data_IF_106964297991
#
_entry.id   IF_106964297991
#
_cell.length_a   1.000
_cell.length_b   1.000
_cell.length_c   1.000
_cell.angle_alpha   90.00
_cell.angle_beta   90.00
_cell.angle_gamma   90.00
#
_symmetry.space_group_name_H-M   'P 1'
#
loop_
_entity.id
_entity.type
_entity.pdbx_description
1 polymer ?
#
# COMPACT_ATOMS: atom_id res chain seq x y z
N UNK A 1 -6.16 8.33 -18.13
CA UNK A 1 -6.95 7.33 -17.69
C UNK A 1 -6.98 6.27 -17.52
N UNK A 2 -5.86 5.38 -17.82
CA UNK A 2 -5.38 4.13 -17.24
C UNK A 2 -4.64 4.50 -15.73
N UNK A 3 -4.01 4.96 -15.17
CA UNK A 3 -4.13 5.34 -13.57
C UNK A 3 -5.27 5.41 -13.21
N UNK A 4 -6.04 6.57 -13.36
CA UNK A 4 -7.22 6.62 -12.66
C UNK A 4 -8.15 5.28 -12.84
N UNK A 5 -8.24 4.85 -14.04
CA UNK A 5 -8.89 2.97 -13.70
C UNK A 5 -8.33 2.53 -12.76
N UNK A 6 -7.36 2.26 -12.85
CA UNK A 6 -6.63 1.09 -12.18
C UNK A 6 -6.48 1.14 -10.64
N UNK A 7 -6.29 3.02 -10.60
CA UNK A 7 -5.80 2.79 -8.96
C UNK A 7 -7.05 2.88 -8.11
N UNK A 8 -8.36 3.50 -8.97
CA UNK A 8 -9.92 3.08 -8.41
C UNK A 8 -10.31 2.32 -7.44
N UNK A 9 -11.06 2.32 -6.70
CA UNK A 9 -12.05 1.26 -5.86
C UNK A 9 -12.35 0.43 -6.21
N UNK A 10 -13.09 0.27 -7.53
CA UNK A 10 -14.22 -0.80 -8.02
C UNK A 10 -13.44 -1.75 -8.72
N UNK A 11 -13.34 -2.89 -8.64
CA UNK A 11 -12.69 -4.09 -9.41
C UNK A 11 -12.47 -4.15 -10.56
N UNK A 12 -14.08 -3.92 -11.23
CA UNK A 12 -14.37 -3.77 -12.89
C UNK A 12 -13.73 -2.84 -13.19
N UNK A 13 -13.43 -1.75 -12.54
CA UNK A 13 -12.89 -0.45 -13.45
C UNK A 13 -11.37 -0.18 -13.55
N UNK A 14 -10.81 -1.16 -12.88
CA UNK A 14 -9.33 -2.19 -12.88
C UNK A 14 -9.00 -2.86 -14.01
N UNK A 15 -10.28 -3.31 -13.91
CA UNK A 15 -10.48 -4.71 -15.89
C UNK A 15 -10.39 -3.36 -16.85
N UNK A 16 -11.21 -2.78 -16.56
CA UNK A 16 -11.63 -1.96 -17.64
C UNK A 16 -10.25 -0.75 -18.18
N UNK A 17 -9.66 -0.67 -17.26
CA UNK A 17 -8.00 0.35 -17.32
C UNK A 17 -7.18 -0.59 -18.28
N UNK A 18 -7.34 -1.90 -18.19
CA UNK A 18 -6.14 -2.89 -19.10
C UNK A 18 -6.79 -2.57 -21.11
N UNK A 19 -7.46 -1.87 -20.89
CA UNK A 19 -8.26 -1.35 -22.60
C UNK A 19 -7.48 0.04 -22.83
N UNK A 20 -6.54 0.22 -21.85
CA UNK A 20 -5.65 1.68 -21.97
C UNK A 20 -4.48 1.25 -22.09
N UNK A 21 -3.93 -0.17 -22.01
CA UNK A 21 -2.61 0.01 -22.25
C UNK A 21 -2.38 0.00 -23.51
N UNK A 22 -1.08 0.57 -23.67
CA UNK A 22 -0.82 1.13 -25.30
C UNK A 22 0.55 0.15 -25.48
N UNK A 23 1.21 -0.65 -24.21
CA UNK A 23 2.48 -1.40 -24.37
C UNK A 23 2.26 -2.88 -25.64
N UNK A 24 2.96 -2.33 -26.63
CA UNK A 24 2.76 -3.51 -27.67
C UNK A 24 3.03 -4.77 -26.87
N UNK A 25 2.47 -5.98 -27.02
CA UNK A 25 3.33 -7.14 -26.15
C UNK A 25 4.28 -7.57 -27.31
N UNK A 26 4.36 -6.75 -28.33
CA UNK A 26 6.20 -7.56 -29.00
C UNK A 26 7.44 -6.61 -28.72
N UNK A 27 6.83 -5.70 -27.70
CA UNK A 27 8.15 -4.93 -27.15
C UNK A 27 9.21 -5.93 -26.33
N UNK A 28 10.26 -6.83 -26.84
CA UNK A 28 11.38 -7.57 -26.68
C UNK A 28 12.13 -6.31 -25.81
N UNK A 29 11.04 -6.10 -24.45
CA UNK A 29 12.26 -5.31 -23.28
C UNK A 29 13.37 -6.48 -23.27
N UNK A 30 14.52 -6.02 -22.58
CA UNK A 30 15.21 -6.63 -21.63
C UNK A 30 14.54 -7.19 -20.57
N UNK A 31 14.41 -7.92 -19.55
CA UNK A 31 14.06 -8.27 -18.28
C UNK A 31 14.54 -7.44 -17.00
N UNK A 32 13.96 -6.55 -16.63
CA UNK A 32 14.50 -5.78 -15.37
C UNK A 32 14.89 -6.96 -14.42
N UNK A 33 14.75 -6.36 -13.23
CA UNK A 33 14.81 -7.14 -11.59
C UNK A 33 13.14 -7.14 -11.38
N UNK A 34 12.78 -6.51 -11.36
CA UNK A 34 11.35 -6.13 -11.23
C UNK A 34 10.41 -6.75 -11.97
N UNK A 35 10.39 -6.69 -13.27
CA UNK A 35 9.91 -7.54 -14.35
C UNK A 35 10.00 -8.84 -13.91
N UNK A 36 11.24 -9.58 -13.97
CA UNK A 36 11.88 -10.80 -13.40
C UNK A 36 10.56 -11.25 -11.54
N UNK A 37 10.91 -10.26 -10.88
CA UNK A 37 9.68 -10.71 -9.46
C UNK A 37 8.43 -10.96 -10.35
N UNK A 38 7.65 -10.18 -10.78
CA UNK A 38 6.26 -10.37 -11.38
C UNK A 38 5.92 -11.88 -11.89
N UNK A 39 6.97 -12.00 -13.08
CA UNK A 39 6.89 -13.14 -13.88
C UNK A 39 7.33 -14.13 -12.85
N UNK A 40 8.30 -14.36 -11.87
CA UNK A 40 8.55 -15.13 -10.69
C UNK A 40 7.48 -15.69 -10.12
N UNK A 41 6.81 -14.62 -9.18
CA UNK A 41 5.43 -14.38 -8.52
C UNK A 41 4.75 -15.00 -8.95
N UNK A 42 4.10 -14.64 -10.16
CA UNK A 42 3.04 -15.49 -11.20
C UNK A 42 3.43 -17.07 -11.68
N UNK A 43 4.56 -17.00 -12.19
CA UNK A 43 4.58 -18.57 -12.16
C UNK A 43 5.15 -19.30 -11.72
N UNK A 44 5.49 -18.83 -10.11
CA UNK A 44 5.10 -20.17 -8.54
C UNK A 44 3.86 -19.73 -8.54
N UNK A 45 3.20 -19.14 -8.63
CA UNK A 45 1.82 -19.51 -8.41
C UNK A 45 1.18 -19.97 -9.28
N UNK A 46 0.88 -19.93 -10.95
CA UNK A 46 0.71 -20.83 -11.38
C UNK A 46 1.46 -22.68 -11.34
N UNK A 47 2.10 -22.70 -11.13
CA UNK A 47 2.79 -23.82 -10.53
C UNK A 47 2.08 -24.76 -9.27
N UNK A 48 2.36 -23.73 -7.97
CA UNK A 48 2.18 -24.31 -6.86
C UNK A 48 0.54 -24.57 -7.38
N UNK A 49 -0.43 -23.35 -7.89
CA UNK A 49 -1.53 -23.99 -7.95
C UNK A 49 -2.14 -25.09 -8.77
N UNK A 50 -1.58 -25.52 -10.06
CA UNK A 50 -2.14 -26.44 -10.76
C UNK A 50 -1.62 -27.68 -10.11
N UNK A 51 -0.25 -28.11 -9.09
CA UNK A 51 -0.43 -28.85 -7.99
C UNK A 51 -1.55 -28.91 -6.99
N UNK A 52 -2.07 -28.16 -6.97
CA UNK A 52 -3.69 -28.41 -5.65
C UNK A 52 -4.67 -27.77 -6.30
N UNK A 53 -4.81 -28.13 -7.29
CA UNK A 53 -6.06 -27.81 -8.35
C UNK A 53 -7.26 -28.46 -7.95
N UNK A 54 -7.01 -29.65 -7.80
CA UNK A 54 -8.10 -30.81 -7.12
C UNK A 54 -8.29 -30.88 -5.76
N UNK A 55 -8.00 -29.85 -5.12
CA UNK A 55 -9.02 -29.64 -4.14
C UNK A 55 -9.94 -28.65 -4.10
N UNK A 56 -10.98 -29.10 -2.90
CA UNK A 56 -12.61 -28.71 -3.70
C UNK A 56 -12.28 -27.27 -3.29
N UNK A 57 -13.09 -26.21 -4.06
CA UNK A 57 -13.22 -24.43 -3.88
C UNK A 57 -11.82 -23.84 -4.05
N UNK A 58 -11.05 -24.58 -4.30
CA UNK A 58 -9.58 -23.62 -3.95
C UNK A 58 -9.41 -22.84 -5.82
N UNK A 59 -9.73 -23.65 -6.76
CA UNK A 59 -9.13 -22.57 -7.64
C UNK A 59 -10.19 -21.54 -7.98
N UNK A 60 -11.04 -21.11 -7.62
CA UNK A 60 -11.23 -19.63 -7.46
C UNK A 60 -10.33 -18.38 -6.80
N UNK A 61 -9.84 -18.96 -5.75
CA UNK A 61 -8.54 -18.41 -4.98
C UNK A 61 -7.40 -17.56 -6.15
N UNK A 62 -7.14 -19.39 -6.03
CA UNK A 62 -5.76 -19.17 -7.30
C UNK A 62 -5.83 -18.76 -8.48
N UNK A 63 -7.14 -18.49 -9.37
CA UNK A 63 -7.28 -18.04 -10.37
C UNK A 63 -7.18 -16.48 -10.02
N UNK A 64 -7.87 -15.62 -8.90
CA UNK A 64 -8.00 -14.61 -8.81
C UNK A 64 -6.71 -14.28 -8.23
N UNK A 65 -5.53 -14.86 -7.45
CA UNK A 65 -4.57 -14.47 -6.93
C UNK A 65 -3.73 -14.29 -8.24
N UNK A 66 -3.72 -15.30 -9.24
CA UNK A 66 -2.83 -15.52 -10.72
C UNK A 66 -3.21 -14.38 -11.58
N UNK A 67 -4.45 -14.03 -11.48
CA UNK A 67 -4.55 -12.98 -12.51
C UNK A 67 -4.46 -11.37 -11.64
N UNK A 68 -4.34 -11.54 -10.38
CA UNK A 68 -3.72 -9.95 -9.68
C UNK A 68 -1.88 -10.16 -9.86
N UNK A 69 -1.50 -11.25 -9.93
CA UNK A 69 0.02 -10.58 -10.27
C UNK A 69 0.21 -10.77 -11.70
N UNK A 70 -0.86 -10.73 -12.56
CA UNK A 70 -0.67 -10.54 -13.99
C UNK A 70 -0.64 -9.39 -14.22
N UNK A 71 -1.81 -8.88 -13.87
CA UNK A 71 -2.31 -7.05 -13.47
C UNK A 71 -1.13 -6.14 -13.14
N UNK A 72 -0.54 -7.00 -11.97
CA UNK A 72 0.70 -6.50 -11.49
C UNK A 72 1.29 -5.97 -12.76
N UNK A 73 2.42 -7.46 -12.82
CA UNK A 73 3.03 -7.21 -13.89
C UNK A 73 2.93 -6.05 -15.26
N UNK A 74 1.34 -6.13 -15.84
CA UNK A 74 1.47 -5.57 -17.20
C UNK A 74 1.00 -4.04 -16.46
N UNK A 75 0.52 -3.73 -15.60
CA UNK A 75 0.47 -2.48 -15.37
C UNK A 75 2.31 -1.36 -14.74
N UNK A 76 2.89 -2.68 -14.38
CA UNK A 76 4.58 -1.70 -14.00
C UNK A 76 5.05 -2.15 -15.41
N UNK A 77 4.38 -2.95 -16.23
CA UNK A 77 4.88 -2.87 -17.70
C UNK A 77 4.58 -1.71 -18.42
N UNK A 78 3.18 -0.77 -18.52
CA UNK A 78 2.64 0.34 -19.05
C UNK A 78 3.54 0.98 -18.49
N UNK A 79 3.66 1.81 -17.30
CA UNK A 79 4.06 2.64 -16.61
C UNK A 79 5.54 2.82 -16.82
N UNK A 80 6.75 1.72 -16.76
CA UNK A 80 8.17 1.85 -17.41
C UNK A 80 7.65 2.02 -18.65
N UNK A 81 6.94 1.59 -19.78
CA UNK A 81 6.72 2.26 -20.85
C UNK A 81 6.64 3.45 -21.32
N UNK A 82 5.77 3.86 -20.42
CA UNK A 82 5.31 5.46 -20.23
C UNK A 82 6.16 6.25 -19.90
N UNK A 83 6.86 5.77 -19.02
CA UNK A 83 8.53 6.26 -18.55
C UNK A 83 9.45 6.66 -19.46
N UNK A 84 9.47 5.73 -20.56
CA UNK A 84 10.71 5.63 -21.52
C UNK A 84 10.19 6.07 -22.95
N UNK A 85 9.23 6.08 -23.18
CA UNK A 85 8.29 6.92 -24.37
C UNK A 85 8.27 8.59 -24.17
N UNK A 86 8.42 8.36 -23.62
CA UNK A 86 7.39 10.44 -22.96
C UNK A 86 8.58 10.79 -22.25
N UNK A 87 9.02 12.49 -23.03
CA UNK A 87 9.53 13.53 -22.19
C UNK A 87 9.03 13.96 -20.77
N UNK A 88 9.76 14.56 -20.02
CA UNK A 88 9.67 15.10 -18.48
C UNK A 88 8.46 15.77 -18.52
N UNK A 89 7.90 16.49 -19.49
CA UNK A 89 7.01 17.35 -19.65
C UNK A 89 5.39 16.87 -19.65
N UNK A 90 5.59 15.54 -20.34
CA UNK A 90 4.28 14.93 -20.96
C UNK A 90 4.40 14.37 -19.59
N UNK A 91 5.51 13.64 -19.35
CA UNK A 91 4.84 13.00 -17.72
C UNK A 91 5.24 13.66 -16.27
N UNK A 92 5.11 15.33 -16.03
CA UNK A 92 4.59 16.04 -14.98
C UNK A 92 3.65 16.32 -15.38
N UNK A 93 3.29 16.83 -16.87
CA UNK A 93 1.26 17.42 -16.34
C UNK A 93 0.68 16.00 -16.32
N UNK A 94 0.96 14.65 -16.67
CA UNK A 94 0.21 12.90 -16.40
C UNK A 94 -0.05 13.47 -14.71
N UNK A 95 1.42 12.96 -14.53
CA UNK A 95 1.28 13.43 -12.79
C UNK A 95 0.25 14.45 -12.16
N UNK A 96 0.70 15.63 -12.45
CA UNK A 96 -0.40 17.28 -12.26
C UNK A 96 -1.48 16.60 -12.35
N UNK A 97 -2.34 16.42 -13.70
CA UNK A 97 -3.74 16.34 -13.83
C UNK A 97 -4.56 15.26 -13.01
N UNK A 98 -3.51 13.67 -12.87
CA UNK A 98 -3.66 12.95 -11.68
C UNK A 98 -3.97 13.46 -10.32
N UNK A 99 -2.88 14.23 -9.90
CA UNK A 99 -3.27 14.82 -8.94
C UNK A 99 -4.29 15.96 -8.64
N UNK A 100 -4.85 16.70 -9.56
CA UNK A 100 -5.68 17.96 -9.37
C UNK A 100 -6.57 17.06 -9.73
N UNK A 101 -6.99 16.25 -10.17
CA UNK A 101 -8.02 15.21 -10.48
C UNK A 101 -8.68 14.72 -8.77
N UNK A 102 -7.87 14.15 -8.20
CA UNK A 102 -8.24 13.50 -6.69
C UNK A 102 -8.08 14.78 -5.80
N UNK A 103 -7.47 15.87 -5.76
CA UNK A 103 -7.79 16.96 -4.86
C UNK A 103 -9.16 17.46 -5.51
N UNK A 104 -9.80 17.79 -6.27
CA UNK A 104 -11.09 17.86 -6.68
C UNK A 104 -12.33 16.54 -6.30
N UNK A 105 -11.62 15.78 -6.24
CA UNK A 105 -12.40 14.31 -5.31
C UNK A 105 -12.44 14.89 -3.84
N UNK A 106 -11.46 14.98 -3.13
CA UNK A 106 -11.07 15.27 -1.88
C UNK A 106 -11.79 16.86 -1.37
N UNK A 107 -12.08 17.59 -1.98
CA UNK A 107 -12.53 18.80 -1.71
C UNK A 107 -13.88 18.90 -1.74
N UNK A 108 -14.09 18.05 -2.82
CA UNK A 108 -16.12 17.56 -2.75
C UNK A 108 -16.32 16.75 -1.31
N UNK A 109 -15.40 15.75 -1.13
CA UNK A 109 -16.35 14.81 -0.04
C UNK A 109 -15.99 15.42 1.08
N UNK A 110 -15.08 16.70 1.71
CA UNK A 110 -14.70 17.09 2.45
C UNK A 110 -16.21 18.48 2.68
N UNK A 111 -16.29 19.00 1.92
CA UNK A 111 -17.65 19.72 1.85
C UNK A 111 -18.87 19.19 2.12
N UNK A 112 -18.98 17.65 1.44
CA UNK A 112 -19.88 17.18 1.81
C UNK A 112 -19.78 16.63 3.07
N UNK A 113 -18.73 16.34 3.77
CA UNK A 113 -18.72 15.90 5.71
C UNK A 113 -19.10 17.52 5.97
N UNK A 114 -18.59 18.63 5.92
CA UNK A 114 -18.83 19.74 6.61
C UNK A 114 -20.28 20.06 6.65
N UNK A 115 -21.27 19.68 5.48
CA UNK A 115 -22.46 19.95 5.54
C UNK A 115 -23.41 18.70 6.49
N UNK A 116 -22.64 16.97 6.29
CA UNK A 116 -23.40 16.39 7.28
C UNK A 116 -23.27 16.69 8.61
N UNK A 117 -21.87 17.20 9.02
CA UNK A 117 -21.83 17.55 10.32
C UNK A 117 -21.91 18.42 11.10
N UNK A 118 -21.99 19.15 10.42
CA UNK A 118 -22.85 20.99 10.45
C UNK A 118 -21.63 22.07 11.18
N UNK A 119 -20.44 21.40 11.41
CA UNK A 119 -18.74 21.58 11.29
C UNK A 119 -18.06 21.89 10.54
N UNK A 120 -17.45 23.58 10.56
CA UNK A 120 -16.33 23.64 10.03
C UNK A 120 -15.45 22.65 9.67
N UNK A 121 -15.12 22.41 11.12
CA UNK A 121 -14.21 21.34 11.56
C UNK A 121 -14.35 20.04 11.41
N UNK A 122 -14.92 18.95 10.23
CA UNK A 122 -15.51 17.52 10.93
C UNK A 122 -14.82 17.24 11.88
N UNK A 123 -13.40 16.89 12.16
CA UNK A 123 -13.10 16.27 13.23
C UNK A 123 -13.96 16.41 14.46
N UNK A 124 -14.01 18.14 14.62
CA UNK A 124 -14.96 17.82 16.08
C UNK A 124 -15.84 17.25 16.49
N UNK A 125 -16.61 16.56 15.27
CA UNK A 125 -17.91 16.00 15.22
C UNK A 125 -17.51 14.79 15.49
N UNK A 126 -16.24 14.22 15.03
CA UNK A 126 -16.12 12.79 15.18
C UNK A 126 -14.69 12.36 14.22
N UNK A 127 -13.75 12.32 14.57
CA UNK A 127 -12.49 11.82 14.19
C UNK A 127 -12.54 10.60 12.95
N UNK A 128 -13.38 10.10 12.61
CA UNK A 128 -14.22 8.65 11.83
C UNK A 128 -14.05 9.77 10.44
N UNK A 129 -14.56 10.76 10.40
CA UNK A 129 -14.68 11.65 9.29
C UNK A 129 -13.51 11.42 8.16
N UNK A 130 -12.38 11.60 8.60
CA UNK A 130 -11.13 11.10 7.76
C UNK A 130 -11.10 10.55 7.18
N UNK A 131 -11.97 9.18 7.33
CA UNK A 131 -12.07 8.02 6.42
C UNK A 131 -12.71 7.96 5.60
N UNK A 132 -13.91 8.74 5.60
CA UNK A 132 -14.73 9.51 4.53
C UNK A 132 -14.11 10.20 3.45
N UNK A 133 -12.72 10.64 3.31
CA UNK A 133 -11.85 11.48 2.28
C UNK A 133 -10.61 10.47 1.98
N UNK A 134 -11.74 9.93 1.03
CA UNK A 134 -11.05 8.75 0.19
C UNK A 134 -10.47 9.32 -1.11
N UNK A 135 -10.66 10.38 -1.56
CA UNK A 135 -10.09 10.82 -2.88
C UNK A 135 -10.82 9.87 -4.36
N UNK A 136 -9.99 9.65 -4.90
CA UNK A 136 -10.23 8.54 -5.93
C UNK A 136 -10.44 7.26 -5.76
N UNK A 137 -9.94 7.24 -4.77
CA UNK A 137 -9.31 5.63 -4.31
C UNK A 137 -10.57 5.06 -3.33
N UNK A 138 -10.23 3.36 -3.37
CA UNK A 138 -11.51 2.62 -2.53
C UNK A 138 -11.50 2.94 -0.75
N UNK A 139 -10.36 3.66 -0.29
CA UNK A 139 -10.01 3.86 1.02
C UNK A 139 -9.56 5.57 1.42
N UNK A 140 -9.25 5.78 2.11
CA UNK A 140 -8.46 7.15 2.86
C UNK A 140 -7.14 6.59 3.04
N UNK A 141 -6.46 5.51 3.50
CA UNK A 141 -5.13 5.03 4.18
C UNK A 141 -4.46 5.27 2.44
N UNK A 142 -4.88 4.74 1.22
CA UNK A 142 -4.31 4.93 -0.01
C UNK A 142 -4.73 6.41 -0.55
N UNK A 143 -5.28 7.36 -0.16
CA UNK A 143 -5.17 8.64 -0.84
C UNK A 143 -3.93 9.31 0.14
N UNK A 144 -3.85 9.11 1.28
CA UNK A 144 -3.36 9.46 2.53
C UNK A 144 -1.58 9.13 2.08
N UNK A 145 -1.30 7.87 1.40
CA UNK A 145 -0.22 7.52 1.09
C UNK A 145 0.09 8.01 -0.26
N UNK A 146 -0.53 8.34 -0.94
CA UNK A 146 -0.69 8.63 -2.41
C UNK A 146 -0.11 10.06 -1.94
N UNK A 147 -0.63 11.10 -1.80
CA UNK A 147 -0.39 12.75 -1.11
C UNK A 147 0.60 12.62 -0.42
N UNK A 148 0.95 11.76 0.62
CA UNK A 148 2.40 11.77 1.23
C UNK A 148 3.30 11.41 -0.30
N UNK A 149 3.26 10.92 -0.90
CA UNK A 149 4.32 10.74 -2.44
C UNK A 149 4.17 12.04 -3.24
N UNK A 150 3.27 12.37 -3.03
CA UNK A 150 3.35 13.95 -3.56
C UNK A 150 3.75 14.90 -3.21
N UNK A 151 3.70 15.19 -1.76
CA UNK A 151 3.85 16.13 -0.99
C UNK A 151 5.74 16.17 -1.22
N UNK A 152 6.44 14.63 -0.45
CA UNK A 152 7.40 14.54 -1.09
C UNK A 152 8.04 14.86 -2.40
N UNK A 153 7.10 14.32 -3.39
CA UNK A 153 7.56 14.92 -4.84
C UNK A 153 7.80 16.30 -4.98
N UNK A 154 6.90 16.97 -4.59
CA UNK A 154 6.47 18.58 -4.91
C UNK A 154 7.15 19.28 -4.41
N UNK A 155 7.85 18.77 -2.80
CA UNK A 155 8.88 19.31 -2.07
C UNK A 155 10.09 19.60 -2.84
N UNK A 156 10.44 18.11 -3.54
CA UNK A 156 11.93 18.53 -4.46
C UNK A 156 11.74 19.25 -5.46
N UNK A 157 10.40 18.72 -6.14
CA UNK A 157 10.51 19.91 -7.76
C UNK A 157 10.55 21.68 -7.41
N UNK A 158 9.93 22.31 -5.59
CA UNK A 158 9.80 23.38 -5.51
C UNK A 158 9.05 24.11 -5.81
N UNK A 159 7.40 23.36 -6.26
CA UNK A 159 6.09 23.56 -6.31
C UNK A 159 5.49 23.74 -5.10
N UNK A 160 5.45 24.71 -4.60
CA UNK A 160 5.04 25.49 -2.70
C UNK A 160 3.51 25.09 -2.83
N UNK A 161 3.42 25.75 -4.04
CA UNK A 161 1.13 25.66 -4.24
C UNK A 161 0.98 24.42 -4.14
N UNK A 162 1.39 23.37 -4.70
CA UNK A 162 1.20 21.88 -4.71
C UNK A 162 1.44 21.01 -3.85
N UNK A 163 2.64 21.30 -3.16
CA UNK A 163 3.10 20.83 -1.95
C UNK A 163 2.12 20.61 -0.70
N UNK A 164 1.24 22.20 -0.74
CA UNK A 164 0.56 22.39 0.38
C UNK A 164 -0.02 22.06 -0.19
N UNK A 165 -0.98 21.83 -1.17
CA UNK A 165 -2.14 21.23 -1.35
C UNK A 165 -2.41 19.24 -1.14
N UNK A 166 -0.98 19.35 -1.52
CA UNK A 166 -0.81 17.60 -0.91
C UNK A 166 -0.98 17.34 0.18
N UNK A 167 -0.09 18.54 0.96
CA UNK A 167 -0.45 18.43 2.87
C UNK A 167 -1.74 18.36 3.19
N UNK A 168 -2.10 19.23 2.45
CA UNK A 168 -3.81 19.78 2.92
C UNK A 168 -4.35 18.19 2.46
N UNK A 169 -4.70 17.82 1.79
CA UNK A 169 -4.88 16.25 1.44
C UNK A 169 -4.82 15.01 1.99
N UNK A 170 -3.24 14.90 2.08
CA UNK A 170 -2.55 14.14 3.42
C UNK A 170 -3.33 14.61 4.81
N UNK A 171 -3.43 15.55 5.00
CA UNK A 171 -3.47 15.81 6.40
C UNK A 171 -5.10 15.49 7.33
N UNK A 172 -5.98 16.06 6.09
CA UNK A 172 -7.33 15.64 6.14
C UNK A 172 -8.02 13.95 5.80
N UNK A 173 -7.30 12.99 5.49
CA UNK A 173 -7.70 11.70 5.73
C UNK A 173 -7.75 11.11 7.12
N UNK A 174 -6.96 11.89 8.05
CA UNK A 174 -6.93 11.40 9.31
C UNK A 174 -6.21 9.99 9.97
N UNK A 175 -5.45 9.57 8.93
CA UNK A 175 -5.27 8.25 9.08
C UNK A 175 -4.09 8.08 9.55
N UNK A 176 -3.92 7.76 10.68
CA UNK A 176 -2.25 7.62 11.83
C UNK A 176 -1.70 6.89 11.46
N UNK A 177 -1.86 5.93 10.84
CA UNK A 177 -0.61 4.47 10.76
C UNK A 177 0.54 4.88 9.53
N UNK A 178 -0.24 5.41 8.64
CA UNK A 178 0.76 6.08 7.35
C UNK A 178 1.66 6.83 7.48
N UNK A 179 0.42 8.14 8.39
CA UNK A 179 1.45 9.15 9.23
C UNK A 179 2.80 9.02 9.91
N UNK A 180 2.92 8.31 10.61
CA UNK A 180 3.24 7.45 11.56
C UNK A 180 4.54 6.73 10.45
N UNK A 181 4.33 6.36 9.75
CA UNK A 181 5.14 5.45 8.72
C UNK A 181 5.98 6.77 8.12
N UNK A 182 5.31 7.44 7.21
CA UNK A 182 5.82 8.46 6.60
C UNK A 182 7.34 9.45 7.62
N UNK A 183 6.62 9.86 9.01
CA UNK A 183 7.05 10.53 9.69
C UNK A 183 8.20 9.95 10.13
N UNK A 184 8.18 8.92 10.63
CA UNK A 184 9.81 7.77 10.42
C UNK A 184 10.27 7.94 9.20
N UNK A 185 9.96 7.57 8.13
CA UNK A 185 10.32 7.33 6.94
C UNK A 185 11.19 9.28 6.48
N UNK A 186 11.42 10.20 6.59
CA UNK A 186 10.90 11.40 6.74
C UNK A 186 12.75 11.36 8.07
N UNK A 187 12.40 10.93 9.16
CA UNK A 187 13.42 11.01 10.18
C UNK A 187 14.69 10.28 9.42
N UNK A 188 14.21 8.81 9.24
CA UNK A 188 15.35 7.63 8.96
C UNK A 188 16.16 8.75 7.76
N UNK A 189 15.44 9.19 6.69
CA UNK A 189 16.00 9.71 5.46
C UNK A 189 16.99 10.92 5.76
N UNK A 190 16.51 12.17 6.53
CA UNK A 190 16.90 13.04 6.95
C UNK A 190 18.80 12.65 7.71
N UNK A 191 18.21 11.58 8.64
CA UNK A 191 19.68 11.51 9.94
C UNK A 191 20.33 10.90 8.63
N UNK A 192 20.13 9.62 7.98
CA UNK A 192 20.65 8.34 7.49
C UNK A 192 21.28 9.36 5.83
N UNK A 193 21.52 9.95 5.14
CA UNK A 193 20.84 9.78 4.03
C UNK A 193 21.38 11.68 3.36
N UNK A 194 20.73 12.38 3.95
CA UNK A 194 20.70 14.01 3.95
C UNK A 194 21.77 14.49 5.35
N UNK A 195 22.79 15.38 3.93
CA UNK A 195 24.27 15.67 4.45
C UNK A 195 23.89 16.99 5.25
N UNK A 196 23.00 17.58 4.38
CA UNK A 196 22.71 19.26 4.57
C UNK A 196 21.96 19.55 6.07
N UNK A 197 22.61 20.26 6.82
CA UNK A 197 21.99 20.73 8.37
C UNK A 197 20.77 21.31 8.11
N UNK A 198 20.69 22.49 6.85
CA UNK A 198 19.55 22.89 7.30
C UNK A 198 17.98 21.97 6.66
N UNK A 199 18.20 21.15 6.13
CA UNK A 199 17.00 19.84 5.24
C UNK A 199 16.87 19.70 6.62
N UNK A 200 17.87 19.21 7.94
CA UNK A 200 17.30 18.27 8.56
C UNK A 200 16.61 19.34 9.52
N UNK A 201 17.22 20.33 10.11
CA UNK A 201 15.97 21.31 10.83
C UNK A 201 14.60 21.34 9.94
N UNK A 202 14.83 21.75 8.50
CA UNK A 202 13.36 21.75 8.05
C UNK A 202 12.54 20.43 8.21
N UNK A 203 13.01 19.80 8.24
CA UNK A 203 12.36 18.31 8.55
C UNK A 203 11.72 18.17 9.85
N UNK A 204 12.33 18.36 11.32
CA UNK A 204 12.12 18.45 12.52
C UNK A 204 11.30 19.12 12.55
N UNK A 205 11.00 20.82 11.97
CA UNK A 205 9.77 21.66 12.15
C UNK A 205 8.44 21.16 11.23
N UNK A 206 9.03 20.11 10.29
CA UNK A 206 7.35 19.94 9.96
C UNK A 206 7.22 18.74 10.64
N UNK A 207 7.92 17.76 10.95
CA UNK A 207 7.36 16.71 12.38
C UNK A 207 6.42 17.45 13.36
N UNK A 208 7.44 18.52 13.69
CA UNK A 208 6.97 19.49 15.02
C UNK A 208 5.12 19.84 14.40
N UNK A 209 5.22 20.37 13.05
CA UNK A 209 4.19 21.10 12.80
C UNK A 209 3.05 20.14 12.45
N UNK A 210 3.07 19.00 11.84
CA UNK A 210 2.29 17.76 11.76
C UNK A 210 1.71 17.51 13.30
N UNK A 211 2.82 16.77 13.60
CA UNK A 211 2.13 16.86 15.46
C UNK A 211 1.37 17.90 16.40
N UNK A 212 1.62 19.23 16.16
CA UNK A 212 0.92 20.18 16.24
C UNK A 212 -0.33 20.42 16.19
N UNK A 213 -0.43 20.22 14.34
CA UNK A 213 -1.47 20.10 13.81
C UNK A 213 -2.45 18.86 14.26
N UNK A 214 -2.47 17.83 14.92
CA UNK A 214 -2.80 16.66 14.44
C UNK A 214 -3.54 16.84 16.49
N UNK A 215 -2.22 17.38 17.52
CA UNK A 215 -3.12 18.13 18.82
C UNK A 215 -4.04 18.49 19.05
N UNK A 216 -3.90 19.78 18.00
CA UNK A 216 -5.38 20.92 18.19
C UNK A 216 -6.24 21.10 17.17
N UNK A 217 -5.69 19.99 16.26
CA UNK A 217 -7.17 19.55 15.05
C UNK A 217 -8.11 18.39 14.86
N UNK A 218 -7.27 17.25 15.71
CA UNK A 218 -7.94 16.29 16.07
C UNK A 218 -7.26 15.13 16.83
N UNK A 219 -7.40 15.62 17.82
CA UNK A 219 -7.23 15.21 19.15
C UNK A 219 -7.78 13.71 19.58
N UNK A 220 -8.75 13.59 19.24
CA UNK A 220 -9.27 11.69 19.00
C UNK A 220 -8.46 11.31 18.41
N UNK A 221 -7.90 11.13 17.18
CA UNK A 221 -6.74 10.95 16.46
C UNK A 221 -5.20 10.93 16.94
N UNK A 222 -5.06 11.26 18.11
CA UNK A 222 -3.50 11.87 19.09
C UNK A 222 -4.32 10.47 20.08
N UNK A 223 -4.73 10.79 20.67
CA UNK A 223 -5.38 9.90 21.68
C UNK A 223 -5.54 8.58 21.24
N UNK A 224 -5.77 8.56 20.57
CA UNK A 224 -5.82 6.70 19.50
C UNK A 224 -4.33 6.29 19.23
N UNK A 225 -3.60 7.26 18.72
CA UNK A 225 -2.19 6.90 18.73
C UNK A 225 -1.56 6.18 19.88
N UNK A 226 -1.49 7.16 20.55
CA UNK A 226 -1.09 6.50 22.32
C UNK A 226 -1.44 5.43 22.47
N UNK A 227 -2.79 5.55 22.39
CA UNK A 227 -3.25 4.39 23.17
C UNK A 227 -2.92 2.92 22.59
N UNK A 228 -2.77 2.54 20.77
CA UNK A 228 -2.17 1.80 20.09
C UNK A 228 -0.73 1.87 20.68
N UNK A 229 0.04 2.39 20.31
CA UNK A 229 1.40 2.06 20.88
C UNK A 229 1.51 1.72 22.36
N UNK A 230 0.73 2.18 23.36
CA UNK A 230 0.87 1.63 25.04
C UNK A 230 0.47 0.19 24.45
N UNK A 231 -0.77 -0.12 24.09
CA UNK A 231 -1.28 -1.55 23.74
C UNK A 231 -0.10 -2.68 23.11
N UNK A 232 0.56 -1.98 22.39
CA UNK A 232 1.93 -2.57 21.48
C UNK A 232 2.63 -2.84 21.92
N UNK A 233 3.19 -2.01 22.91
CA UNK A 233 4.12 -2.36 24.17
C UNK A 233 4.19 -3.21 25.14
N UNK A 234 2.25 -3.38 25.50
CA UNK A 234 2.11 -3.78 26.72
C UNK A 234 2.26 -5.55 26.17
N UNK A 235 2.50 -6.32 25.06
CA UNK A 235 2.85 -7.25 24.47
C UNK A 235 2.19 -8.53 25.07
N UNK A 236 0.44 -7.82 25.91
CA UNK A 236 -0.63 -9.13 26.24
C UNK A 236 -1.90 -9.53 25.56
N UNK A 237 -3.04 -9.75 25.92
CA UNK A 237 -3.89 -10.33 25.43
C UNK A 237 -4.57 -8.79 24.62
N UNK A 238 -3.96 -8.10 24.57
CA UNK A 238 -4.60 -6.61 24.37
C UNK A 238 -4.08 -6.00 23.14
N UNK A 239 -2.75 -6.52 22.71
CA UNK A 239 -1.63 -6.59 21.96
C UNK A 239 -2.60 -6.49 20.35
N UNK A 240 -2.89 -5.52 19.54
CA UNK A 240 -2.77 -5.06 18.03
C UNK A 240 -2.91 -6.19 17.45
N UNK A 241 -3.95 -6.98 16.65
CA UNK A 241 -4.38 -7.86 15.83
C UNK A 241 -3.49 -7.65 14.34
N UNK A 242 -2.57 -6.98 14.49
CA UNK A 242 -1.68 -6.51 13.31
C UNK A 242 -0.58 -7.36 13.57
N UNK A 243 0.03 -6.81 15.02
CA UNK A 243 0.79 -8.06 15.86
C UNK A 243 0.91 -9.52 15.85
N UNK A 244 -0.61 -9.23 16.43
CA UNK A 244 -0.61 -10.85 16.33
C UNK A 244 -0.61 -12.17 14.90
N UNK A 245 -1.05 -11.00 13.70
CA UNK A 245 -0.87 -11.54 12.33
C UNK A 245 0.32 -12.11 12.15
N UNK A 246 1.06 -11.14 12.61
CA UNK A 246 2.58 -11.53 12.46
C UNK A 246 3.52 -12.38 13.03
N UNK A 247 2.72 -12.59 14.40
CA UNK A 247 3.27 -13.80 15.26
C UNK A 247 2.20 -15.26 14.73
N UNK A 248 1.72 -15.01 14.19
CA UNK A 248 1.04 -15.87 13.32
C UNK A 248 1.80 -16.66 12.29
N UNK A 249 1.74 -16.03 11.39
CA UNK A 249 2.57 -15.52 10.17
C UNK A 249 4.12 -16.12 10.24
N UNK A 250 4.94 -16.02 11.89
CA UNK A 250 6.17 -16.32 12.16
C UNK A 250 5.71 -18.03 12.60
N UNK A 251 4.89 -17.87 13.28
CA UNK A 251 5.05 -19.83 13.91
C UNK A 251 4.36 -20.36 12.61
N UNK A 252 3.45 -20.27 11.99
CA UNK A 252 3.38 -21.02 10.56
C UNK A 252 4.42 -21.22 9.94
N UNK A 253 4.91 -20.24 9.26
CA UNK A 253 6.36 -19.91 8.60
C UNK A 253 7.33 -21.39 9.41
N UNK A 254 7.49 -21.24 10.42
CA UNK A 254 8.92 -22.31 10.96
C UNK A 254 7.94 -23.41 11.92
N UNK A 255 6.42 -23.68 11.16
CA UNK A 255 5.84 -24.85 11.86
C UNK A 255 6.13 -26.03 11.65
N UNK A 256 6.79 -26.09 10.04
CA UNK A 256 7.50 -27.09 9.18
C UNK A 256 8.54 -26.56 7.93
N UNK A 257 9.49 -27.89 7.94
CA UNK A 257 10.19 -27.14 6.27
C UNK A 257 9.51 -26.86 5.09
N UNK A 258 8.60 -27.49 4.84
CA UNK A 258 7.53 -27.27 3.73
C UNK A 258 7.00 -25.82 3.97
N UNK A 259 6.85 -25.61 5.10
CA UNK A 259 5.96 -24.11 5.05
C UNK A 259 6.60 -22.86 5.18
N UNK A 260 8.26 -23.20 5.54
CA UNK A 260 9.02 -22.59 5.69
C UNK A 260 9.68 -22.37 4.43
N UNK A 261 10.21 -23.17 3.30
CA UNK A 261 10.94 -23.05 1.75
C UNK A 261 9.87 -22.37 1.23
N UNK A 262 8.09 -23.27 1.63
CA UNK A 262 7.07 -22.78 0.17
C UNK A 262 5.82 -22.25 0.75
N UNK A 263 5.83 -22.09 1.55
CA UNK A 263 4.35 -21.11 2.29
C UNK A 263 3.51 -21.90 2.34
N UNK A 264 1.97 -21.77 2.32
CA UNK A 264 0.74 -22.26 2.14
C UNK A 264 0.33 -22.13 0.90
N UNK A 265 1.13 -21.37 -0.14
CA UNK A 265 0.62 -21.25 -1.70
C UNK A 265 0.18 -20.11 -1.81
N UNK A 266 -0.29 -19.24 -2.97
CA UNK A 266 -1.08 -18.33 -3.27
C UNK A 266 -2.94 -18.77 -2.92
N UNK A 267 -3.23 -17.43 -1.81
CA UNK A 267 -4.90 -17.56 -1.71
C UNK A 267 -4.57 -18.49 -0.71
N UNK A 268 -3.94 -19.09 0.15
CA UNK A 268 -4.24 -19.84 1.48
C UNK A 268 -3.59 -19.41 2.84
N UNK A 269 -3.35 -18.07 2.59
CA UNK A 269 -2.89 -18.02 4.17
C UNK A 269 -3.08 -16.06 4.57
N UNK A 270 -2.74 -15.25 4.08
CA UNK A 270 -3.07 -14.02 4.11
C UNK A 270 -2.87 -13.03 2.96
N UNK A 271 -3.46 -13.05 1.64
CA UNK A 271 -4.03 -12.01 0.54
C UNK A 271 -5.57 -11.44 0.90
N UNK A 272 -5.53 -10.22 0.27
CA UNK A 272 -6.78 -9.63 -0.21
C UNK A 272 -7.95 -11.13 -0.71
N UNK A 273 -7.22 -11.51 -1.58
CA UNK A 273 -8.22 -12.54 -2.40
C UNK A 273 -8.49 -13.55 -1.27
N UNK A 274 -7.58 -14.27 -0.25
CA UNK A 274 -8.26 -15.53 0.36
C UNK A 274 -9.34 -14.68 1.82
N UNK A 275 -9.11 -13.00 1.89
CA UNK A 275 -10.22 -12.22 2.89
C UNK A 275 -11.55 -12.18 1.22
N UNK A 276 -11.16 -12.47 0.66
CA UNK A 276 -12.25 -12.19 -0.39
C UNK A 276 -13.20 -13.67 -0.76
N UNK A 277 -12.44 -14.54 -1.13
CA UNK A 277 -13.13 -15.99 -1.15
C UNK A 277 -13.47 -16.61 -0.16
N UNK A 278 -12.88 -15.97 1.39
CA UNK A 278 -13.88 -16.64 2.62
C UNK A 278 -15.05 -16.50 2.42
N UNK A 279 -15.88 -15.21 1.84
CA UNK A 279 -16.84 -14.42 2.12
C UNK A 279 -17.29 -13.66 3.14
N UNK A 280 -16.23 -13.27 4.10
CA UNK A 280 -16.70 -12.75 5.08
C UNK A 280 -15.87 -11.07 5.13
N UNK A 281 -14.94 -10.82 4.09
CA UNK A 281 -14.48 -9.81 3.43
C UNK A 281 -15.56 -8.49 3.15
N UNK A 282 -16.11 -9.15 2.11
CA UNK A 282 -16.95 -8.55 1.12
C UNK A 282 -18.19 -9.09 1.01
N UNK A 283 -19.45 -8.27 1.06
CA UNK A 283 -20.69 -8.91 0.81
C UNK A 283 -21.03 -9.07 -0.71
N UNK A 284 -20.68 -8.87 -1.31
CA UNK A 284 -20.84 -9.30 -2.42
C UNK A 284 -20.84 -10.62 -3.31
N UNK A 285 -19.33 -11.50 -2.56
CA UNK A 285 -19.18 -12.53 -2.81
C UNK A 285 -20.29 -13.55 -3.17
N UNK A 286 -20.30 -14.74 -3.21
CA UNK A 286 -20.96 -15.64 -3.05
C UNK A 286 -20.92 -16.72 -2.15
N UNK A 287 -21.27 -17.23 -1.35
CA UNK A 287 -21.42 -18.21 -0.15
C UNK A 287 -20.84 -19.70 -0.82
N UNK A 288 -21.52 -20.06 -1.99
CA UNK A 288 -21.37 -21.20 -2.32
C UNK A 288 -20.01 -21.07 -3.29
N UNK A 289 -19.77 -20.28 -3.34
CA UNK A 289 -18.22 -20.27 -3.66
C UNK A 289 -17.35 -20.22 -3.13
N UNK A 290 -17.53 -19.53 -1.67
CA UNK A 290 -16.69 -19.65 -0.50
C UNK A 290 -15.99 -20.44 -0.14
N UNK A 291 -14.01 -20.25 -0.06
CA UNK A 291 -13.19 -21.23 0.14
C UNK A 291 -12.54 -20.88 1.34
N UNK A 292 -12.30 -21.31 2.69
CA UNK A 292 -11.32 -20.96 3.55
C UNK A 292 -10.33 -22.17 3.99
N UNK A 293 -9.23 -22.16 3.66
CA UNK A 293 -7.64 -23.00 3.63
C UNK A 293 -7.76 -23.53 5.30
N UNK A 294 -6.95 -24.36 5.51
CA UNK A 294 -6.91 -25.08 7.16
C UNK A 294 -5.35 -23.51 7.23
N UNK A 295 -4.73 -23.38 6.84
CA UNK A 295 -3.86 -22.72 7.06
C UNK A 295 -4.14 -21.19 7.26
N UNK A 296 -5.31 -20.89 6.72
CA UNK A 296 -6.17 -19.53 7.25
C UNK A 296 -6.69 -19.52 7.94
N UNK A 297 -7.82 -20.53 8.01
CA UNK A 297 -8.77 -20.81 9.90
C UNK A 297 -7.89 -20.79 10.33
N UNK A 298 -6.89 -21.59 10.70
CA UNK A 298 -6.09 -21.90 12.31
C UNK A 298 -5.29 -20.31 12.72
N UNK A 299 -5.00 -19.14 11.51
CA UNK A 299 -4.56 -18.44 12.03
C UNK A 299 -4.99 -17.11 11.54
N UNK A 300 -4.96 -16.84 10.79
CA UNK A 300 -5.74 -15.17 10.53
C UNK A 300 -7.40 -14.94 10.44
N UNK A 301 -8.24 -16.22 9.89
CA UNK A 301 -9.29 -15.70 9.72
C UNK A 301 -9.96 -15.58 10.99
N UNK A 302 -9.36 -16.47 12.50
CA UNK A 302 -10.53 -16.09 14.02
C UNK A 302 -9.75 -14.04 14.17
N UNK A 303 -8.62 -13.92 13.72
CA UNK A 303 -8.26 -12.33 14.67
C UNK A 303 -9.36 -11.72 13.30
N UNK A 304 -9.67 -11.96 12.28
CA UNK A 304 -10.41 -11.33 11.13
C UNK A 304 -11.87 -11.38 11.65
N UNK A 305 -12.46 -12.87 12.07
CA UNK A 305 -13.83 -13.13 12.54
C UNK A 305 -13.80 -12.98 13.59
N UNK A 306 -13.42 -11.54 14.64
CA UNK A 306 -13.83 -11.27 16.22
C UNK A 306 -13.24 -12.28 16.98
N UNK A 307 -12.59 -10.87 17.98
CA UNK A 307 -12.47 -11.80 19.87
C UNK A 307 -13.63 -10.96 20.98
N UNK A 308 -14.53 -11.16 20.55
CA UNK A 308 -15.85 -10.38 21.05
C UNK A 308 -15.32 -9.86 23.05
N UNK A 309 -14.54 -10.59 23.45
CA UNK A 309 -14.08 -10.12 24.44
C UNK A 309 -12.92 -9.14 24.99
N UNK A 310 -13.07 -8.41 24.08
CA UNK A 310 -11.61 -7.39 23.99
C UNK A 310 -12.40 -6.07 23.72
N UNK A 311 -12.98 -5.07 25.23
CA UNK A 311 -13.52 -4.02 24.75
C UNK A 311 -13.07 -3.17 24.01
N UNK A 312 -11.83 -3.10 23.66
CA UNK A 312 -11.37 -1.84 22.43
C UNK A 312 -11.58 -2.68 21.28
N UNK A 313 -12.20 -3.77 21.14
CA UNK A 313 -12.63 -4.57 19.93
C UNK A 313 -13.71 -3.64 18.66
N UNK A 314 -14.46 -3.36 19.44
CA UNK A 314 -15.70 -2.43 19.01
C UNK A 314 -15.70 -1.18 17.73
N UNK A 315 -14.32 -1.91 17.42
CA UNK A 315 -13.86 -0.20 16.56
C UNK A 315 -12.92 -1.02 15.38
N UNK A 316 -13.63 -1.25 13.96
CA UNK A 316 -12.99 -1.76 13.16
C UNK A 316 -11.95 -0.70 12.37
N UNK A 317 -11.03 -0.64 12.47
CA UNK A 317 -9.99 0.42 12.63
C UNK A 317 -8.64 -0.70 12.03
N UNK A 318 -7.87 0.01 10.97
CA UNK A 318 -6.89 -0.58 10.47
C UNK A 318 -5.86 -0.58 10.54
N UNK A 319 -5.64 -0.18 12.26
CA UNK A 319 -4.45 -0.94 13.08
C UNK A 319 -4.75 -2.25 13.67
N UNK A 320 -6.29 -2.89 13.81
CA UNK A 320 -6.91 -4.16 14.17
C UNK A 320 -6.62 -4.87 12.77
N UNK A 321 -6.78 -4.42 11.58
CA UNK A 321 -6.93 -5.68 9.91
C UNK A 321 -5.08 -6.15 10.19
N UNK A 322 -5.54 -7.54 10.15
CA UNK A 322 -4.19 -8.28 9.71
C UNK A 322 -3.73 -8.74 8.45
N UNK A 323 -3.91 -7.21 7.99
CA UNK A 323 -3.45 -7.48 6.14
C UNK A 323 -2.09 -6.48 6.47
N UNK A 324 -1.32 -7.29 5.49
CA UNK A 324 0.18 -6.86 5.19
C UNK A 324 0.46 -7.60 4.32
N UNK A 325 1.44 -6.92 3.11
CA UNK A 325 2.21 -7.75 2.17
C UNK A 325 3.28 -8.46 2.36
N UNK A 326 4.03 -7.81 3.99
CA UNK A 326 4.58 -9.01 4.51
C UNK A 326 4.24 -10.66 4.87
N UNK A 327 3.15 -10.39 5.22
CA UNK A 327 2.26 -11.54 6.05
C UNK A 327 2.11 -12.61 4.81
N UNK A 328 1.79 -11.84 3.66
CA UNK A 328 1.17 -12.82 2.41
C UNK A 328 2.58 -13.05 2.01
N UNK A 329 4.05 -12.39 1.53
CA UNK A 329 5.55 -12.85 1.22
C UNK A 329 5.36 -13.80 1.58
N UNK A 330 5.81 -13.72 2.91
CA UNK A 330 6.24 -15.10 3.80
C UNK A 330 5.04 -16.19 4.18
N UNK A 331 3.90 -16.13 4.43
CA UNK A 331 3.08 -16.65 4.83
C UNK A 331 2.40 -17.49 3.56
N UNK A 332 2.13 -16.86 2.07
CA UNK A 332 1.69 -17.59 0.79
C UNK A 332 3.16 -18.17 -0.19
N UNK A 333 4.27 -17.79 0.26
CA UNK A 333 5.63 -17.95 -0.99
C UNK A 333 6.31 -18.55 -0.26
N UNK A 334 6.88 -18.18 1.14
CA UNK A 334 7.56 -18.59 1.85
C UNK A 334 8.74 -18.26 1.82
N UNK A 335 10.07 -19.09 2.11
CA UNK A 335 11.49 -18.52 1.77
C UNK A 335 11.44 -17.79 0.45
N UNK A 336 11.08 -18.74 -0.60
CA UNK A 336 11.41 -18.81 -2.20
C UNK A 336 10.42 -17.34 -2.76
N UNK A 337 9.71 -16.84 -2.28
CA UNK A 337 8.81 -15.68 -2.27
C UNK A 337 9.59 -14.67 -1.78
N UNK A 338 10.12 -14.75 0.09
CA UNK A 338 11.08 -13.86 0.42
C UNK A 338 12.31 -13.84 -0.23
N UNK A 339 12.63 -14.52 -0.93
CA UNK A 339 14.04 -14.37 -1.52
C UNK A 339 13.96 -13.33 -3.12
N UNK A 340 12.89 -13.48 -3.91
CA UNK A 340 12.33 -13.32 -5.22
C UNK A 340 12.35 -12.05 -4.68
N UNK A 341 11.07 -11.40 -3.74
CA UNK A 341 11.02 -9.89 -2.85
C UNK A 341 12.38 -9.32 -2.63
N UNK A 342 13.07 -9.55 -2.11
CA UNK A 342 14.32 -9.10 -1.30
C UNK A 342 15.33 -8.60 -2.83
N UNK A 343 15.50 -9.89 -3.64
CA UNK A 343 16.68 -9.53 -4.46
C UNK A 343 16.09 -9.07 -6.13
N UNK A 344 15.01 -9.91 -6.14
CA UNK A 344 14.14 -8.77 -7.77
C UNK A 344 13.78 -7.70 -7.19
N UNK A 345 12.31 -7.54 -6.70
CA UNK A 345 11.69 -6.14 -6.33
C UNK A 345 12.86 -5.16 -5.80
N UNK A 346 13.09 -5.49 -4.19
CA UNK A 346 13.99 -4.44 -3.75
C UNK A 346 15.15 -4.61 -3.97
N UNK A 347 15.77 -5.58 -4.69
CA UNK A 347 16.81 -5.01 -5.68
C UNK A 347 16.95 -4.17 -7.07
N UNK A 348 15.81 -4.25 -7.36
CA UNK A 348 15.52 -3.76 -8.43
C UNK A 348 15.58 -2.04 -7.98
N UNK A 349 15.39 -1.92 -7.21
CA UNK A 349 14.93 -0.01 -6.69
C UNK A 349 16.24 0.18 -6.08
N UNK A 350 16.97 -0.85 -4.98
CA UNK A 350 18.35 0.12 -4.48
C UNK A 350 19.57 -0.64 -5.89
N UNK A 351 19.47 -0.87 -7.08
CA UNK A 351 20.62 -0.94 -8.11
C UNK A 351 20.01 1.12 -8.54
N UNK A 352 21.31 1.36 -7.89
CA UNK A 352 21.48 2.99 -7.71
C UNK A 352 20.59 3.97 -7.06
N UNK A 353 20.26 3.08 -5.90
CA UNK A 353 20.03 4.13 -4.37
C UNK A 353 20.36 5.01 -4.14
N UNK A 354 21.69 5.11 -4.19
CA UNK A 354 22.55 6.48 -3.85
C UNK A 354 22.34 7.50 -5.07
N UNK A 355 22.06 7.39 -6.24
CA UNK A 355 21.64 8.64 -7.23
C UNK A 355 20.02 9.03 -6.97
N UNK A 356 19.34 8.41 -6.16
CA UNK A 356 17.69 8.92 -6.01
C UNK A 356 17.69 9.97 -5.04
N UNK A 357 17.35 11.23 -5.75
CA UNK A 357 16.72 12.59 -4.85
C UNK A 357 15.22 11.61 -3.53
N UNK A 358 14.29 12.35 -4.18
CA UNK A 358 13.00 12.45 -3.72
C UNK A 358 12.79 10.37 -3.38
N UNK A 359 13.03 9.73 -4.52
CA UNK A 359 12.61 8.17 -4.41
C UNK A 359 13.36 7.52 -3.22
N UNK A 360 14.42 7.86 -2.57
CA UNK A 360 14.68 7.15 -1.58
C UNK A 360 14.15 7.51 -0.25
N UNK A 361 12.97 8.49 0.08
CA UNK A 361 12.17 8.42 0.95
C UNK A 361 10.65 8.14 0.56
N UNK A 362 10.37 8.20 -0.73
CA UNK A 362 9.48 7.39 -1.12
C UNK A 362 9.31 5.62 -0.93
N UNK A 363 10.69 5.32 -1.20
CA UNK A 363 11.27 3.81 -1.32
C UNK A 363 10.95 3.32 0.40
N UNK A 364 11.43 4.39 0.98
CA UNK A 364 11.47 3.74 2.67
C UNK A 364 10.03 3.99 3.22
N UNK A 365 9.27 5.07 2.75
CA UNK A 365 8.20 4.70 3.18
C UNK A 365 7.12 3.57 2.75
N UNK A 366 7.44 3.65 1.54
CA UNK A 366 6.62 1.97 0.87
C UNK A 366 7.06 1.19 1.34
N UNK A 367 8.72 0.47 1.88
CA UNK A 367 8.43 -0.51 2.66
C UNK A 367 7.71 -0.79 4.34
N UNK A 368 7.64 0.70 4.46
CA UNK A 368 6.74 0.53 5.85
C UNK A 368 5.12 0.74 5.36
N UNK A 369 4.75 0.86 4.17
CA UNK A 369 3.49 0.89 4.31
C UNK A 369 3.40 -0.53 3.87
N UNK A 370 4.08 -1.41 3.12
CA UNK A 370 3.75 -2.55 2.89
C UNK A 370 3.44 -3.60 4.16
N UNK A 371 3.69 -2.57 5.54
CA UNK A 371 2.93 -3.68 6.81
C UNK A 371 1.46 -3.04 7.05
N UNK A 372 1.33 -1.92 6.36
CA UNK A 372 -0.90 -2.22 6.43
C UNK A 372 -1.35 -2.63 5.76
N UNK A 373 -0.86 -2.84 4.56
CA UNK A 373 -2.16 -3.68 3.64
C UNK A 373 -1.21 -4.51 2.12
N UNK A 374 -2.23 -5.06 0.95
CA UNK A 374 -2.04 -6.02 0.69
C UNK A 374 -1.29 -4.96 -0.78
N UNK A 375 -0.68 -4.11 -0.87
CA UNK A 375 -0.53 -3.11 -2.44
C UNK A 375 -0.23 -3.43 -3.25
N UNK A 376 0.36 -4.98 -3.66
CA UNK A 376 0.41 -5.67 -4.98
C UNK A 376 -0.81 -6.16 -5.25
N UNK A 377 -1.95 -5.90 -4.52
CA UNK A 377 -3.12 -6.37 -5.02
C UNK A 377 -4.39 -5.54 -5.24
N UNK A 378 -4.19 -4.29 -4.50
CA UNK A 378 -4.77 -2.98 -4.76
C UNK A 378 -4.43 -2.53 -5.88
N UNK A 379 -3.35 -2.45 -6.38
CA UNK A 379 -2.67 -1.86 -6.97
C UNK A 379 -2.78 0.08 -7.00
N UNK A 380 -3.32 0.49 -6.51
CA UNK A 380 -3.39 1.67 -6.25
C UNK A 380 -2.39 2.64 -5.34
N UNK A 381 -1.84 1.75 -4.11
CA UNK A 381 -0.24 2.54 -4.03
C UNK A 381 0.86 1.92 -4.99
N UNK A 382 1.10 0.81 -5.39
CA UNK A 382 2.33 -0.06 -5.42
C UNK A 382 2.58 0.38 -7.13
N UNK A 383 1.50 0.82 -7.92
CA UNK A 383 1.88 1.65 -9.45
C UNK A 383 2.34 2.57 -9.22
N UNK A 384 1.48 3.85 -8.50
CA UNK A 384 2.31 5.05 -8.22
C UNK A 384 3.25 5.22 -7.60
N UNK A 385 3.77 4.48 -6.64
CA UNK A 385 5.31 4.36 -6.01
C UNK A 385 6.20 3.84 -7.45
N UNK A 386 5.43 2.98 -8.04
CA UNK A 386 6.49 2.79 -9.31
C UNK A 386 6.97 3.68 -10.40
N UNK A 387 6.13 4.91 -10.47
CA UNK A 387 5.68 5.55 -11.55
C UNK A 387 6.77 6.72 -10.73
N UNK A 388 6.97 7.02 -9.80
CA UNK A 388 7.03 7.98 -8.63
C UNK A 388 9.19 7.66 -8.80
N UNK A 389 8.95 6.48 -8.29
CA UNK A 389 10.51 5.62 -8.50
C UNK A 389 11.03 5.81 -9.92
N UNK A 390 10.61 5.42 -10.51
CA UNK A 390 11.18 5.32 -12.41
C UNK A 390 11.30 6.57 -12.90
N UNK A 391 10.56 7.88 -12.74
CA UNK A 391 10.74 9.21 -12.96
C UNK A 391 11.92 9.16 -12.26
N UNK A 392 11.99 9.19 -10.98
CA UNK A 392 13.36 9.81 -10.45
C UNK A 392 14.54 8.81 -11.12
N UNK A 393 14.65 7.75 -11.24
CA UNK A 393 15.57 7.12 -11.86
C UNK A 393 16.06 8.08 -13.05
N UNK A 394 14.81 7.86 -13.77
CA UNK A 394 15.15 8.82 -15.27
C UNK A 394 15.76 9.75 -15.10
N UNK A 395 15.27 10.65 -14.25
CA UNK A 395 15.71 12.06 -13.66
C UNK A 395 17.29 11.99 -13.52
N UNK A 396 17.36 10.92 -12.41
CA UNK A 396 18.91 10.47 -11.99
C UNK A 396 20.16 10.15 -13.16
N UNK A 397 19.58 9.48 -14.00
CA UNK A 397 20.25 9.12 -15.09
C UNK A 397 20.61 10.67 -16.59
N UNK A 398 19.75 11.41 -16.52
CA UNK A 398 19.57 12.11 -17.20
C UNK A 398 20.63 13.41 -16.80
N UNK A 399 20.46 13.05 -15.44
CA UNK A 399 21.91 14.54 -14.66
C UNK A 399 23.09 13.53 -15.09
N UNK A 400 23.54 12.69 -15.13
CA UNK A 400 24.68 12.43 -15.66
C UNK A 400 25.35 12.44 -17.25
N UNK A 401 24.50 12.45 -17.91
CA UNK A 401 25.39 13.28 -19.32
C UNK A 401 25.39 14.82 -19.09
#
# INVERSE_FOLDING_TARGET
MFLLLLTSGPIPLKLVALLFIKVPLKVRTRVSLAKAFYIFIASYSLVYGALFLFNQNYWIAYFLVLLFWIIAFIAFCEIENFIKQNDFQTINATINCYFFINFIFVVQQLISIIIYSGSLNPFNASASHGDMIMGIYSNSSINMIVMGFYAIYFFYKRSLGKLFIALFCFLMTGYMSGLLILLVALTMFFFLFEKRISLKIYSILIIISIIVFYYFFSRENYDYALGYINRALAFDAKMPFKLKSYIQTYHYWTDSAANFIFGAGPGNFSSRVTFVVSGDYVGWYPESLSYVSKSFAKNHFWIWNYDFNNPWDNINNAANQPFSAYNQIIGEYGLIGLIAFIFLYIGFWMRGFMSLTYGKIIFISFLGYLVLDYWFEYFSVVILFELFMLLNRKESETAKL
#
